data_IF_873311360921
#
_entry.id   IF_873311360921
#
_cell.length_a   1.000
_cell.length_b   1.000
_cell.length_c   1.000
_cell.angle_alpha   90.00
_cell.angle_beta   90.00
_cell.angle_gamma   90.00
#
_symmetry.space_group_name_H-M   'P 1'
#
loop_
_entity.id
_entity.type
_entity.pdbx_description
1 polymer ?
#
# COMPACT_ATOMS: atom_id res chain seq x y z
N UNK A 1 -7.43 2.08 -9.68
CA UNK A 1 -6.71 2.74 -8.54
C UNK A 1 -5.02 1.86 -7.97
N UNK A 2 -3.41 2.35 -7.48
CA UNK A 2 -3.27 1.41 -7.40
C UNK A 2 -2.68 1.69 -6.08
N UNK A 3 -2.56 0.80 -5.32
CA UNK A 3 -2.12 1.55 -3.67
C UNK A 3 -0.55 0.75 -3.46
N UNK A 4 0.36 0.99 -2.33
CA UNK A 4 1.74 1.04 -1.94
C UNK A 4 1.66 0.90 -0.65
N UNK A 5 2.17 0.30 0.10
CA UNK A 5 2.87 0.70 1.72
C UNK A 5 4.26 0.65 1.63
N UNK A 6 4.22 1.41 3.06
CA UNK A 6 5.89 1.48 3.23
C UNK A 6 5.87 0.88 4.99
N UNK A 7 6.73 0.61 5.68
CA UNK A 7 7.10 0.49 7.01
C UNK A 7 8.45 1.02 7.45
N UNK A 8 8.21 1.58 8.84
CA UNK A 8 9.74 2.16 9.29
C UNK A 8 9.47 2.32 10.96
N UNK A 9 10.51 2.40 11.11
CA UNK A 9 10.57 2.48 12.90
C UNK A 9 11.11 3.76 13.33
N UNK A 10 11.15 5.04 12.02
CA UNK A 10 11.04 6.14 12.54
C UNK A 10 10.03 6.70 12.01
N UNK A 11 9.10 7.38 12.97
CA UNK A 11 7.92 8.57 12.70
C UNK A 11 8.12 9.03 11.63
N UNK A 12 8.89 9.87 11.27
CA UNK A 12 8.84 10.54 10.07
C UNK A 12 9.16 9.95 8.60
N UNK A 13 9.58 8.35 8.20
CA UNK A 13 9.32 7.56 7.49
C UNK A 13 10.49 7.59 6.62
N UNK A 14 11.88 8.69 7.01
CA UNK A 14 13.07 8.60 6.12
C UNK A 14 13.21 7.53 5.67
N UNK A 15 14.04 7.79 4.82
CA UNK A 15 14.49 5.85 4.25
C UNK A 15 13.49 5.20 4.13
N UNK A 16 12.19 5.19 4.06
CA UNK A 16 11.20 3.94 4.41
C UNK A 16 10.90 3.68 2.60
N UNK A 17 10.97 2.57 1.96
CA UNK A 17 10.55 2.70 0.43
C UNK A 17 9.16 2.12 0.31
N UNK A 18 8.12 2.61 -0.93
CA UNK A 18 7.11 2.34 -0.85
C UNK A 18 7.04 1.03 -1.93
N UNK A 19 6.06 -0.24 -1.53
CA UNK A 19 6.24 -1.52 -2.12
C UNK A 19 4.54 -2.39 -2.02
N UNK A 20 4.84 -2.97 -3.23
CA UNK A 20 3.49 -3.18 -3.38
C UNK A 20 3.66 -5.26 -3.02
N UNK A 21 2.62 -5.89 -3.77
CA UNK A 21 2.44 -7.23 -3.04
C UNK A 21 3.61 -8.15 -3.28
N UNK A 22 4.50 -7.74 -3.79
CA UNK A 22 5.80 -8.39 -4.09
C UNK A 22 7.07 -8.25 -3.79
N UNK A 23 6.90 -7.24 -2.52
CA UNK A 23 7.39 -6.05 -1.75
C UNK A 23 8.77 -5.04 -2.65
N UNK A 24 8.10 -5.25 -3.67
CA UNK A 24 8.94 -4.51 -4.65
C UNK A 24 8.19 -3.08 -5.04
N UNK A 25 8.82 -1.89 -5.59
CA UNK A 25 8.85 -0.06 -5.77
C UNK A 25 8.02 -0.75 -7.46
N UNK A 26 8.05 -2.10 -7.82
CA UNK A 26 7.63 -1.50 -9.40
C UNK A 26 5.93 -1.96 -9.44
N UNK A 27 5.74 -2.58 -8.44
CA UNK A 27 4.24 -3.42 -8.20
C UNK A 27 3.07 -2.58 -7.31
N UNK A 28 1.67 -2.84 -7.54
CA UNK A 28 1.04 -1.70 -6.87
C UNK A 28 -0.49 -3.39 -6.17
N UNK A 29 -0.96 -3.40 -5.21
CA UNK A 29 -2.16 -3.60 -4.78
C UNK A 29 -3.01 -2.78 -5.26
N UNK A 30 -3.67 -2.92 -6.77
CA UNK A 30 -5.01 -3.45 -7.58
C UNK A 30 -5.27 -4.08 -7.98
N UNK A 31 -6.77 -3.85 -7.97
CA UNK A 31 -8.41 -4.34 -7.78
C UNK A 31 -9.15 -4.56 -7.04
N UNK A 32 -9.75 -5.62 -6.70
CA UNK A 32 -10.25 -5.76 -5.36
C UNK A 32 -10.60 -7.17 -4.80
N UNK A 33 -9.17 -7.12 -4.42
CA UNK A 33 -8.87 -8.72 -3.84
C UNK A 33 -8.35 -8.49 -2.36
N UNK A 34 -7.98 -9.48 -1.73
CA UNK A 34 -7.19 -10.00 -0.40
C UNK A 34 -5.61 -9.72 -1.33
N UNK A 35 -4.46 -9.11 -0.70
CA UNK A 35 -3.37 -9.29 -0.75
C UNK A 35 -2.77 -9.39 0.62
N UNK A 36 -1.38 -10.53 0.64
CA UNK A 36 -0.50 -10.83 1.55
C UNK A 36 0.41 -9.72 1.50
N UNK A 37 0.62 -9.30 3.09
CA UNK A 37 1.80 -8.17 3.13
C UNK A 37 2.86 -8.77 2.82
N UNK A 38 3.65 -8.38 1.95
CA UNK A 38 4.81 -8.55 1.73
C UNK A 38 5.69 -9.12 3.38
N UNK A 39 6.55 -10.56 2.68
CA UNK A 39 7.22 -11.35 4.31
C UNK A 39 8.08 -10.40 4.38
N UNK A 40 8.55 -10.32 6.00
CA UNK A 40 9.27 -9.23 6.61
C UNK A 40 9.65 -8.12 6.51
N UNK A 41 8.31 -7.39 6.76
CA UNK A 41 8.09 -5.97 6.87
C UNK A 41 8.07 -6.18 8.48
N UNK A 42 9.21 -5.42 8.47
CA UNK A 42 9.65 -4.86 10.30
C UNK A 42 9.05 -2.88 10.56
N UNK A 43 8.47 -2.72 11.53
CA UNK A 43 8.35 -1.09 11.07
C UNK A 43 7.42 -1.25 12.55
N UNK A 44 7.41 -0.13 13.31
CA UNK A 44 6.36 0.57 14.45
C UNK A 44 5.72 1.44 13.73
N UNK A 45 5.79 1.78 12.94
CA UNK A 45 4.87 2.71 11.54
C UNK A 45 4.89 2.26 10.04
N UNK A 46 3.44 2.36 9.91
CA UNK A 46 3.01 1.94 8.30
C UNK A 46 2.09 3.31 7.70
N UNK A 47 2.35 3.50 6.68
CA UNK A 47 1.66 4.00 5.68
C UNK A 47 1.45 4.01 4.32
N UNK A 48 0.09 4.12 3.73
CA UNK A 48 -0.36 3.99 2.63
C UNK A 48 -0.55 4.92 1.60
N UNK A 49 0.02 5.00 0.16
CA UNK A 49 -0.64 5.78 -0.56
C UNK A 49 -1.52 4.85 -1.50
N UNK A 50 -2.29 6.12 -2.19
CA UNK A 50 -3.30 5.45 -3.46
C UNK A 50 -3.26 6.54 -4.76
N UNK A 51 -2.98 6.32 -5.49
CA UNK A 51 -3.10 6.74 -6.63
C UNK A 51 -4.24 6.28 -7.78
N UNK A 52 -5.14 7.62 -8.07
CA UNK A 52 -6.18 7.74 -8.59
C UNK A 52 -6.19 8.34 -10.15
N UNK A 53 -6.14 7.12 -11.17
CA UNK A 53 -6.36 7.39 -12.52
C UNK A 53 -7.78 7.25 -12.86
N UNK A 54 -8.19 8.55 -13.84
CA UNK A 54 -9.34 8.39 -14.53
C UNK A 54 -9.32 8.22 -15.92
N UNK A 55 -10.10 7.80 -16.45
CA UNK A 55 -10.11 7.98 -17.86
C UNK A 55 -11.40 9.47 -18.61
N UNK A 56 -11.80 9.86 -17.88
CA UNK A 56 -12.88 10.83 -18.05
C UNK A 56 -14.88 10.15 -18.26
N UNK A 57 -14.42 9.05 -18.18
CA UNK A 57 -15.82 8.05 -18.31
C UNK A 57 -16.19 7.22 -16.53
N UNK A 58 -14.96 7.17 -15.77
CA UNK A 58 -15.14 6.25 -14.78
C UNK A 58 -14.64 6.84 -13.95
N UNK A 59 -15.22 7.19 -12.37
CA UNK A 59 -14.54 8.23 -11.83
C UNK A 59 -14.23 7.29 -10.68
N UNK A 60 -12.65 6.95 -10.37
CA UNK A 60 -11.96 6.39 -9.49
C UNK A 60 -12.98 6.63 -7.44
N UNK A 61 -13.30 5.51 -6.93
CA UNK A 61 -13.65 4.98 -6.39
C UNK A 61 -12.53 4.79 -4.76
N UNK A 62 -12.22 4.75 -3.68
CA UNK A 62 -11.63 3.87 -2.84
C UNK A 62 -12.96 4.34 -1.79
N UNK A 63 -14.24 2.90 -1.56
CA UNK A 63 -14.59 3.02 -0.43
C UNK A 63 -14.25 2.80 1.13
N UNK A 64 -12.98 1.22 1.04
CA UNK A 64 -12.99 1.09 2.38
C UNK A 64 -11.19 0.66 1.67
N UNK A 65 -10.61 0.60 2.76
CA UNK A 65 -8.99 -0.11 2.67
C UNK A 65 -8.75 -0.87 4.16
N UNK A 66 -8.75 -1.80 4.25
CA UNK A 66 -8.70 -2.86 5.55
C UNK A 66 -7.21 -3.33 5.29
N UNK A 67 -6.32 -2.96 6.69
CA UNK A 67 -5.01 -3.40 6.87
C UNK A 67 -5.39 -4.65 8.18
N UNK A 68 -5.48 -5.81 7.85
CA UNK A 68 -5.71 -6.85 9.10
C UNK A 68 -4.17 -7.04 8.91
N UNK A 69 -3.55 -7.21 10.17
CA UNK A 69 -2.34 -7.47 11.06
C UNK A 69 -2.74 -8.69 12.61
N UNK A 70 -1.91 -9.33 12.81
CA UNK A 70 -1.70 -10.11 13.93
C UNK A 70 -0.20 -9.35 14.33
N UNK A 71 -0.05 -9.39 16.00
CA UNK A 71 1.02 -9.41 16.66
C UNK A 71 1.22 -10.59 16.95
#
# INVERSE_FOLDING_TARGET
MKVQLRVSNSSNMSGAVWIGPDGTSSTYFDGISTFDLPIGLIGRYIQYRVFFESDTVSTPLLEELIINYEK
#
